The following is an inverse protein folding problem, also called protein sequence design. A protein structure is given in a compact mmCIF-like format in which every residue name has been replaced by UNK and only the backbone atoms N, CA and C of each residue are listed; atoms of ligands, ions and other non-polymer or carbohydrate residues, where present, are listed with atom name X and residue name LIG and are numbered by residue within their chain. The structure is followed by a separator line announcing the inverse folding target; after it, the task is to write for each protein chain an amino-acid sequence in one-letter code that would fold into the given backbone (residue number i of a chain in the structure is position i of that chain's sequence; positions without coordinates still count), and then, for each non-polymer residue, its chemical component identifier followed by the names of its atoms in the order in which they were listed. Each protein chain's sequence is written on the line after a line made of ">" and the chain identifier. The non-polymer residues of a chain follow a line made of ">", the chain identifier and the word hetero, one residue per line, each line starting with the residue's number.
data_IF_869634284130
#
_entry.id   IF_869634284130
#
_cell.length_a   1.000
_cell.length_b   1.000
_cell.length_c   1.000
_cell.angle_alpha   90.00
_cell.angle_beta   90.00
_cell.angle_gamma   90.00
#
_symmetry.space_group_name_H-M   'P 1'
#
loop_
_entity.id
_entity.type
_entity.pdbx_description
1 polymer ?
#
# COMPACT_ATOMS: atom_id res chain seq x y z
N UNK A 1 -0.88 -17.17 -29.05
CA UNK A 1 -0.60 -16.08 -29.62
C UNK A 1 -1.20 -14.53 -29.35
N UNK A 2 -0.61 -13.70 -28.87
CA UNK A 2 -1.26 -12.57 -28.19
C UNK A 2 -1.86 -11.76 -28.73
N UNK A 3 -3.17 -11.39 -28.37
CA UNK A 3 -4.66 -10.75 -29.27
C UNK A 3 -4.24 -9.70 -29.78
N UNK A 4 -3.94 -9.19 -31.22
CA UNK A 4 -3.61 -8.10 -31.74
C UNK A 4 -4.34 -7.02 -31.24
N UNK A 5 -3.83 -5.72 -30.65
CA UNK A 5 -3.97 -4.17 -30.84
C UNK A 5 -5.14 -4.14 -31.60
N UNK A 6 -6.68 -3.48 -31.05
CA UNK A 6 -8.03 -3.18 -31.53
C UNK A 6 -7.22 -2.11 -32.86
N UNK A 7 -6.65 -1.25 -32.50
CA UNK A 7 -5.83 -0.23 -33.43
C UNK A 7 -5.49 -0.73 -34.48
N UNK A 8 -4.36 -1.60 -34.55
CA UNK A 8 -3.61 -1.84 -35.61
C UNK A 8 -4.91 -3.11 -36.45
N UNK A 9 -5.55 -3.77 -35.81
CA UNK A 9 -6.50 -4.51 -36.39
C UNK A 9 -7.38 -2.97 -37.25
N UNK A 10 -7.44 -2.65 -36.87
CA UNK A 10 -8.72 -1.25 -37.76
C UNK A 10 -7.76 -0.82 -38.59
N UNK A 11 -6.74 -0.28 -38.42
CA UNK A 11 -5.59 0.48 -39.17
C UNK A 11 -5.38 -0.41 -40.54
N UNK A 12 -4.96 -1.95 -40.16
CA UNK A 12 -4.94 -2.90 -41.43
C UNK A 12 -5.88 -3.14 -42.07
N UNK A 13 -7.49 -3.11 -41.42
CA UNK A 13 -8.60 -3.23 -42.60
C UNK A 13 -8.52 -2.24 -43.56
N UNK A 14 -8.50 -1.36 -43.66
CA UNK A 14 -8.03 -0.29 -44.70
C UNK A 14 -6.97 -0.58 -45.98
N UNK A 15 -5.96 -1.68 -45.11
CA UNK A 15 -5.10 -2.42 -46.31
C UNK A 15 -5.58 -4.13 -46.35
N UNK A 16 -6.10 -4.54 -47.60
CA UNK A 16 -6.75 -5.71 -47.28
C UNK A 16 -5.42 -6.78 -47.61
N UNK A 17 -4.21 -6.38 -48.15
CA UNK A 17 -3.34 -7.02 -49.15
C UNK A 17 -2.07 -6.96 -47.77
N UNK A 18 -1.94 -6.29 -46.74
CA UNK A 18 -1.03 -6.25 -45.48
C UNK A 18 -2.12 -7.10 -44.55
N UNK A 19 -3.10 -6.93 -44.18
CA UNK A 19 -4.44 -7.88 -43.06
C UNK A 19 -3.60 -9.27 -43.65
N UNK A 20 -4.32 -9.45 -44.46
CA UNK A 20 -3.91 -10.74 -45.15
C UNK A 20 -2.77 -11.29 -44.79
N UNK A 21 -1.59 -10.88 -44.02
CA UNK A 21 -0.04 -11.11 -43.49
C UNK A 21 -0.23 -11.24 -41.72
N UNK A 22 -0.51 -12.00 -40.93
CA UNK A 22 -1.26 -12.25 -39.77
C UNK A 22 0.65 -12.27 -39.17
N UNK A 23 1.58 -12.27 -39.50
CA UNK A 23 2.56 -12.15 -38.62
C UNK A 23 3.47 -10.34 -38.81
N UNK A 24 2.68 -10.06 -39.91
CA UNK A 24 2.79 -8.49 -39.82
C UNK A 24 1.93 -7.75 -38.75
N UNK A 25 0.80 -7.64 -38.50
CA UNK A 25 -0.44 -7.54 -37.36
C UNK A 25 0.39 -7.92 -36.17
N UNK A 26 0.98 -8.84 -36.02
CA UNK A 26 1.14 -9.47 -34.87
C UNK A 26 3.09 -8.45 -34.59
N UNK A 27 3.95 -8.30 -35.48
CA UNK A 27 4.96 -7.51 -35.58
C UNK A 27 4.72 -5.82 -35.15
N UNK A 28 3.24 -5.55 -36.02
CA UNK A 28 2.85 -3.99 -35.55
C UNK A 28 1.78 -3.93 -34.16
N UNK A 29 1.62 -5.04 -33.31
CA UNK A 29 0.97 -5.19 -32.34
C UNK A 29 2.22 -4.86 -31.04
N UNK A 30 2.99 -5.99 -31.30
CA UNK A 30 4.28 -5.96 -30.41
C UNK A 30 4.97 -4.74 -30.33
N UNK A 31 5.34 -3.66 -31.86
CA UNK A 31 5.79 -2.87 -31.53
C UNK A 31 4.90 -1.60 -31.16
N UNK A 32 3.81 -1.41 -31.25
CA UNK A 32 3.26 -0.25 -30.67
C UNK A 32 2.37 -1.06 -29.25
N UNK A 33 2.44 -2.22 -28.92
CA UNK A 33 2.43 -3.23 -27.36
C UNK A 33 3.05 -2.03 -26.29
N UNK A 34 2.85 -2.27 -24.83
CA UNK A 34 3.65 -2.28 -23.99
C UNK A 34 4.83 -2.60 -23.97
N UNK A 35 5.72 -1.37 -23.66
CA UNK A 35 7.65 -1.68 -23.52
C UNK A 35 7.66 -2.97 -22.75
N UNK A 36 8.43 -3.58 -23.26
CA UNK A 36 9.19 -5.24 -22.29
C UNK A 36 9.56 -4.73 -20.98
N UNK A 37 9.49 -3.47 -21.00
CA UNK A 37 10.77 -3.24 -19.43
C UNK A 37 9.24 -2.77 -18.71
N UNK A 38 7.95 -2.68 -19.25
CA UNK A 38 7.22 -1.80 -18.57
C UNK A 38 6.54 -2.32 -17.08
N UNK A 39 6.63 -2.29 -16.27
CA UNK A 39 6.38 -2.82 -14.83
C UNK A 39 5.02 -2.84 -14.49
N UNK A 40 4.69 -3.88 -13.73
CA UNK A 40 3.15 -3.68 -13.45
C UNK A 40 2.68 -2.80 -12.67
N UNK A 41 3.57 -1.66 -11.79
CA UNK A 41 3.15 -1.11 -11.20
C UNK A 41 2.78 0.37 -11.87
N UNK A 42 4.05 0.56 -13.03
CA UNK A 42 3.75 1.43 -13.34
C UNK A 42 3.16 1.91 -14.42
N UNK A 43 2.60 0.01 -15.40
CA UNK A 43 0.97 0.45 -15.95
C UNK A 43 -0.46 0.29 -15.32
N UNK A 44 0.09 0.24 -13.60
CA UNK A 44 -1.23 0.96 -12.73
C UNK A 44 -1.60 2.55 -12.82
N UNK A 45 -0.76 3.31 -13.05
CA UNK A 45 -0.49 4.68 -12.97
C UNK A 45 -1.39 5.37 -14.45
N UNK A 46 -1.68 4.39 -15.27
CA UNK A 46 -1.86 4.61 -16.48
C UNK A 46 -3.90 4.45 -16.33
N UNK A 47 -4.06 4.01 -15.04
CA UNK A 47 -5.54 4.27 -14.47
C UNK A 47 -6.78 3.11 -15.67
N UNK A 48 -6.05 1.66 -16.23
CA UNK A 48 -6.91 1.20 -17.65
C UNK A 48 -6.48 -0.53 -17.27
N UNK A 49 -7.89 -1.01 -16.78
CA UNK A 49 -7.69 -2.23 -16.74
C UNK A 49 -7.23 -3.30 -18.11
N UNK A 50 -7.61 -2.35 -19.03
CA UNK A 50 -7.94 -2.52 -20.48
C UNK A 50 -5.89 -3.15 -20.22
N UNK A 51 -5.21 -2.21 -20.46
CA UNK A 51 -3.54 -2.56 -20.00
C UNK A 51 -3.19 -3.77 -19.50
N UNK A 52 -3.76 -3.97 -18.47
CA UNK A 52 -3.66 -4.51 -17.09
C UNK A 52 -3.98 -6.26 -17.86
N UNK A 53 -5.29 -6.03 -17.93
CA UNK A 53 -5.69 -7.47 -18.62
C UNK A 53 -4.81 -7.47 -19.81
N UNK A 54 -4.46 -6.82 -20.99
CA UNK A 54 -3.65 -7.29 -22.05
C UNK A 54 -2.36 -8.26 -21.50
N UNK A 55 -1.49 -7.20 -20.56
CA UNK A 55 -0.28 -7.49 -19.80
C UNK A 55 -0.47 -8.97 -19.18
N UNK A 56 -1.48 -8.92 -18.16
CA UNK A 56 -1.75 -10.32 -17.72
C UNK A 56 -1.87 -11.32 -19.05
N UNK A 57 -2.93 -11.43 -19.70
CA UNK A 57 -3.08 -11.93 -21.06
C UNK A 57 -1.93 -12.27 -22.06
N UNK A 58 -1.00 -11.26 -21.66
CA UNK A 58 0.54 -11.54 -22.46
C UNK A 58 1.56 -12.23 -21.65
N UNK A 59 1.06 -12.55 -20.04
CA UNK A 59 2.23 -13.09 -19.49
C UNK A 59 2.45 -14.48 -19.49
N UNK A 60 3.51 -14.96 -19.48
CA UNK A 60 3.64 -16.47 -19.53
C UNK A 60 3.36 -17.36 -17.97
N UNK A 61 2.79 -18.11 -17.96
CA UNK A 61 2.51 -18.61 -16.88
C UNK A 61 3.46 -19.88 -16.03
N UNK A 62 4.36 -20.48 -17.45
CA UNK A 62 5.65 -21.50 -17.27
C UNK A 62 6.93 -20.64 -17.44
N UNK A 63 7.99 -21.43 -16.93
CA UNK A 63 9.22 -21.09 -17.97
C UNK A 63 9.28 -21.42 -18.93
N UNK A 64 8.60 -22.28 -18.89
CA UNK A 64 9.00 -22.91 -20.20
C UNK A 64 7.97 -22.16 -21.61
N UNK A 65 6.56 -21.45 -21.34
CA UNK A 65 6.60 -20.78 -22.28
C UNK A 65 6.71 -19.58 -22.22
N UNK A 66 7.64 -19.05 -21.95
CA UNK A 66 8.75 -17.78 -22.50
C UNK A 66 8.99 -17.32 -23.65
N UNK A 67 8.96 -16.77 -24.31
CA UNK A 67 8.64 -16.21 -25.72
C UNK A 67 10.66 -15.94 -25.82
N UNK A 68 11.17 -15.93 -26.80
CA UNK A 68 12.95 -15.66 -27.12
C UNK A 68 12.50 -14.20 -26.85
N UNK A 69 13.92 -13.25 -26.20
CA UNK A 69 13.89 -11.91 -26.01
C UNK A 69 13.53 -11.59 -24.46
N UNK A 70 14.14 -10.44 -24.25
CA UNK A 70 13.47 -9.69 -22.90
C UNK A 70 12.25 -9.18 -22.83
N UNK A 71 11.61 -9.53 -21.86
CA UNK A 71 10.43 -9.05 -21.55
C UNK A 71 9.77 -8.94 -19.84
N UNK A 72 9.32 -8.02 -19.25
CA UNK A 72 9.29 -8.78 -17.74
C UNK A 72 7.52 -9.41 -18.12
N UNK A 73 6.90 -9.68 -18.88
CA UNK A 73 5.81 -10.56 -19.35
C UNK A 73 6.21 -12.00 -18.81
N UNK A 74 7.67 -12.07 -19.83
CA UNK A 74 8.31 -13.58 -19.13
C UNK A 74 7.95 -14.30 -17.54
N UNK A 75 8.21 -12.92 -16.94
CA UNK A 75 8.51 -13.92 -15.50
C UNK A 75 6.63 -12.90 -14.71
N UNK A 76 6.23 -12.18 -15.23
CA UNK A 76 5.30 -11.86 -14.20
C UNK A 76 4.16 -12.78 -13.82
N UNK A 77 3.84 -14.15 -14.34
CA UNK A 77 3.74 -15.38 -13.79
C UNK A 77 3.87 -16.78 -13.49
N UNK A 78 5.34 -16.60 -13.95
CA UNK A 78 6.12 -18.14 -14.25
C UNK A 78 7.45 -18.03 -13.48
N UNK A 79 7.85 -16.38 -12.10
CA UNK A 79 8.70 -16.49 -11.54
C UNK A 79 8.07 -16.33 -10.01
N UNK A 80 8.37 -17.23 -9.60
CA UNK A 80 7.63 -16.86 -8.01
C UNK A 80 8.04 -15.54 -7.37
N UNK A 81 9.41 -15.06 -7.40
CA UNK A 81 9.73 -13.76 -6.79
C UNK A 81 9.48 -12.50 -7.25
N UNK A 82 9.49 -12.63 -8.65
CA UNK A 82 8.86 -11.54 -9.65
C UNK A 82 7.14 -11.24 -9.60
N UNK A 83 6.52 -12.52 -9.39
CA UNK A 83 5.37 -12.50 -9.13
C UNK A 83 4.64 -11.72 -8.04
N UNK A 84 5.53 -11.97 -6.63
CA UNK A 84 4.96 -11.21 -5.64
C UNK A 84 5.67 -10.13 -4.97
N UNK A 85 6.42 -9.89 -6.48
CA UNK A 85 7.39 -8.12 -6.54
C UNK A 85 6.33 -7.20 -7.23
N UNK A 86 5.98 -7.90 -8.00
CA UNK A 86 4.87 -7.18 -8.91
C UNK A 86 3.85 -6.73 -8.22
N UNK A 87 3.24 -7.74 -7.72
CA UNK A 87 2.13 -7.76 -6.82
C UNK A 87 2.21 -6.84 -6.07
N UNK A 88 3.05 -6.72 -4.96
CA UNK A 88 3.37 -5.75 -4.09
C UNK A 88 3.53 -4.31 -4.46
N UNK A 89 4.04 -4.20 -5.09
CA UNK A 89 5.02 -2.46 -6.16
C UNK A 89 3.35 -1.82 -6.95
N UNK A 90 2.18 -3.18 -7.38
CA UNK A 90 1.45 -2.86 -8.22
C UNK A 90 0.29 -2.55 -7.17
N UNK A 91 0.46 -3.10 -6.26
CA UNK A 91 -1.13 -2.76 -5.21
C UNK A 91 -0.81 -1.45 -4.23
N UNK A 92 0.99 -1.30 -3.88
CA UNK A 92 1.61 0.07 -3.12
C UNK A 92 0.78 1.19 -4.19
N UNK A 93 1.55 1.15 -5.25
CA UNK A 93 0.78 2.11 -6.22
C UNK A 93 -0.57 2.64 -6.68
N UNK A 94 -1.35 1.41 -6.74
CA UNK A 94 -3.03 1.71 -6.79
C UNK A 94 -3.31 2.22 -4.93
N UNK A 95 -3.06 1.64 -4.04
CA UNK A 95 -2.91 1.90 -3.00
C UNK A 95 -2.87 3.76 -2.58
N UNK A 96 -1.83 4.13 -3.49
CA UNK A 96 -1.05 5.70 -3.32
C UNK A 96 -2.41 6.19 -3.95
N UNK A 97 -2.65 5.84 -5.29
CA UNK A 97 -3.92 6.62 -5.99
C UNK A 97 -4.97 6.76 -5.94
N UNK A 98 -5.18 5.36 -4.89
CA UNK A 98 -6.82 5.29 -4.83
C UNK A 98 -7.88 4.57 -5.26
N UNK A 99 -7.22 4.23 -6.82
CA UNK A 99 -7.87 3.22 -7.25
C UNK A 99 -8.28 1.97 -7.08
N UNK A 100 -9.29 1.86 -6.69
CA UNK A 100 -10.30 0.43 -6.00
C UNK A 100 -10.27 -0.46 -6.96
N UNK A 101 -10.73 -0.10 -7.84
CA UNK A 101 -11.42 -1.31 -8.84
C UNK A 101 -9.96 -1.94 -9.42
N UNK A 102 -8.40 -1.10 -9.92
CA UNK A 102 -7.16 -1.62 -10.12
C UNK A 102 -6.76 -2.52 -8.51
N UNK A 103 -7.16 -2.36 -7.44
CA UNK A 103 -7.22 -2.91 -6.30
C UNK A 103 -7.99 -3.99 -6.28
N UNK A 104 -9.07 -4.33 -6.69
CA UNK A 104 -10.15 -5.41 -7.07
C UNK A 104 -9.55 -6.32 -8.17
N UNK A 105 -9.13 -5.50 -8.80
CA UNK A 105 -8.41 -6.82 -10.26
C UNK A 105 -7.30 -7.15 -9.83
N UNK A 106 -6.22 -6.29 -8.72
CA UNK A 106 -5.20 -6.77 -8.38
C UNK A 106 -5.60 -8.27 -7.42
N UNK A 107 -6.57 -8.47 -6.58
CA UNK A 107 -7.32 -9.43 -5.88
C UNK A 107 -7.43 -10.70 -6.60
N UNK A 108 -7.96 -10.14 -7.44
CA UNK A 108 -8.74 -10.82 -8.53
C UNK A 108 -8.14 -12.08 -9.23
N UNK A 109 -6.51 -11.67 -9.42
CA UNK A 109 -5.51 -12.23 -10.09
C UNK A 109 -4.35 -12.89 -9.63
N UNK A 110 -4.31 -11.92 -8.45
CA UNK A 110 -3.31 -12.83 -7.50
C UNK A 110 -3.44 -13.51 -6.41
N UNK A 111 -3.17 -14.68 -6.14
CA UNK A 111 -3.27 -15.66 -5.10
C UNK A 111 -1.90 -16.54 -4.17
N UNK A 112 -1.97 -16.17 -3.06
CA UNK A 112 -0.99 -16.51 -2.12
C UNK A 112 0.19 -15.86 -2.40
N UNK A 113 -0.23 -14.35 -1.76
CA UNK A 113 0.86 -13.23 -2.39
C UNK A 113 0.78 -12.83 -0.82
N UNK A 114 1.28 -11.51 0.11
CA UNK A 114 0.94 -10.89 0.70
C UNK A 114 1.14 -9.21 0.27
N UNK A 115 0.16 -8.49 0.64
CA UNK A 115 0.72 -6.73 1.11
C UNK A 115 1.56 -6.70 1.87
N UNK A 116 2.87 -6.04 1.49
CA UNK A 116 3.12 -5.66 2.37
C UNK A 116 2.79 -4.23 3.29
N UNK A 117 3.56 -4.03 4.46
CA UNK A 117 3.05 -2.43 5.45
C UNK A 117 3.18 -1.68 4.63
N UNK A 118 3.68 -1.30 3.82
CA UNK A 118 4.23 -0.10 2.50
C UNK A 118 2.65 0.36 2.22
N UNK A 119 2.04 -0.84 1.59
CA UNK A 119 0.44 -0.63 1.20
C UNK A 119 -0.13 0.08 1.80
N UNK A 120 0.02 -0.14 3.15
CA UNK A 120 -1.22 0.14 4.58
C UNK A 120 -1.08 1.61 4.46
N UNK A 121 0.65 1.79 4.72
CA UNK A 121 0.84 3.09 4.86
C UNK A 121 0.61 4.23 3.37
N UNK A 122 0.90 3.40 2.87
CA UNK A 122 0.67 4.53 1.17
C UNK A 122 -0.78 4.49 0.91
N UNK A 123 -1.96 4.60 1.62
CA UNK A 123 -3.41 4.26 1.15
C UNK A 123 -3.68 4.82 2.67
N UNK A 124 -3.00 4.96 3.64
CA UNK A 124 -3.00 5.95 4.74
C UNK A 124 -2.29 7.22 4.52
N UNK A 125 -1.39 7.30 4.15
CA UNK A 125 -0.53 8.55 3.75
C UNK A 125 -2.06 9.65 2.64
N UNK A 126 -2.21 8.87 1.80
CA UNK A 126 -3.24 9.36 0.74
C UNK A 126 -4.18 9.79 0.99
N UNK A 127 -4.82 9.50 2.25
CA UNK A 127 -6.19 9.89 2.85
C UNK A 127 -7.26 8.53 2.25
N UNK A 128 -6.38 7.64 1.86
CA UNK A 128 -7.85 6.55 0.89
C UNK A 128 -8.38 5.55 1.68
N UNK A 129 -8.94 5.71 2.79
CA UNK A 129 -10.21 5.46 3.68
C UNK A 129 -10.60 3.71 3.40
N UNK A 130 -11.48 4.08 1.60
CA UNK A 130 -12.23 2.91 1.11
C UNK A 130 -11.25 1.70 0.69
N UNK A 131 -9.74 2.25 0.54
CA UNK A 131 -8.75 1.26 0.14
C UNK A 131 -8.86 0.19 1.49
N UNK A 132 -8.09 1.36 2.00
CA UNK A 132 -7.72 0.12 3.70
C UNK A 132 -9.09 -0.77 4.10
N UNK A 133 -10.17 -0.12 4.08
CA UNK A 133 -11.71 -0.90 4.61
C UNK A 133 -11.71 -2.23 3.35
N UNK A 134 -11.77 -1.85 1.77
CA UNK A 134 -11.61 -3.23 1.36
C UNK A 134 -10.46 -4.10 1.19
N UNK A 135 -9.12 -3.65 1.74
CA UNK A 135 -8.08 -4.38 2.27
C UNK A 135 -8.43 -5.28 3.41
N UNK A 136 -9.16 -5.30 4.26
CA UNK A 136 -9.17 -5.47 5.64
C UNK A 136 -10.34 -6.52 5.19
N UNK A 137 -11.24 -5.50 4.72
CA UNK A 137 -12.60 -6.64 4.43
C UNK A 137 -12.27 -8.08 3.55
N UNK A 138 -11.16 -7.70 2.37
CA UNK A 138 -10.63 -8.87 1.81
C UNK A 138 -9.69 -9.65 2.30
N UNK A 139 -9.24 -9.08 3.31
CA UNK A 139 -7.79 -9.84 3.66
C UNK A 139 -7.89 -11.20 4.60
N UNK A 140 -7.37 -12.62 3.98
CA UNK A 140 -7.45 -13.74 4.63
C UNK A 140 -6.85 -13.36 6.22
N UNK A 141 -7.90 -13.42 6.65
CA UNK A 141 -7.56 -13.51 8.32
C UNK A 141 -6.91 -15.05 8.81
N UNK A 142 -5.80 -14.91 7.74
CA UNK A 142 -4.92 -16.34 8.70
C UNK A 142 -4.02 -15.77 9.58
N UNK A 143 -4.83 -15.90 10.91
CA UNK A 143 -4.47 -15.56 12.16
C UNK A 143 -2.42 -15.80 12.06
N UNK A 144 -2.30 -14.53 12.50
CA UNK A 144 -0.94 -14.78 13.33
C UNK A 144 -1.50 -15.56 14.59
N UNK A 145 -1.51 -16.82 14.36
CA UNK A 145 -1.05 -17.96 14.70
C UNK A 145 0.65 -18.25 14.82
N UNK A 146 0.97 -17.32 16.10
CA UNK A 146 2.34 -17.49 16.89
C UNK A 146 2.95 -18.85 16.50
N UNK A 147 3.38 -19.69 15.51
CA UNK A 147 3.84 -20.85 15.71
C UNK A 147 4.96 -20.67 15.92
N UNK A 148 4.89 -21.18 17.77
CA UNK A 148 6.12 -21.15 18.62
C UNK A 148 6.14 -22.37 19.08
N UNK A 149 7.43 -22.95 18.76
CA UNK A 149 8.57 -24.09 19.01
C UNK A 149 9.32 -23.62 20.41
N UNK A 150 8.75 -23.71 21.45
CA UNK A 150 10.09 -23.13 22.93
C UNK A 150 10.21 -21.56 22.45
N UNK A 151 11.24 -21.46 22.76
CA UNK A 151 11.74 -20.11 22.68
C UNK A 151 11.77 -19.46 21.45
N UNK A 152 11.43 -19.55 20.35
CA UNK A 152 12.23 -19.44 18.66
C UNK A 152 10.81 -18.89 17.99
N UNK A 153 10.44 -17.57 18.02
CA UNK A 153 9.71 -17.23 16.85
C UNK A 153 10.06 -17.38 15.11
N UNK A 154 9.72 -18.34 14.97
CA UNK A 154 9.26 -19.08 13.64
C UNK A 154 9.22 -18.31 12.56
N UNK A 155 7.92 -16.81 12.74
CA UNK A 155 7.26 -16.21 11.49
C UNK A 155 5.99 -16.83 11.35
N UNK A 156 5.33 -15.95 10.57
CA UNK A 156 4.34 -16.55 9.91
C UNK A 156 4.35 -17.31 9.31
N UNK A 157 3.25 -18.86 9.25
CA UNK A 157 3.42 -19.64 8.55
C UNK A 157 2.18 -19.66 8.09
N UNK A 158 1.59 -19.85 6.56
CA UNK A 158 0.70 -20.13 5.61
C UNK A 158 0.35 -21.58 5.99
N UNK A 159 -0.69 -21.73 6.31
CA UNK A 159 -1.62 -23.02 6.62
C UNK A 159 -1.50 -23.64 5.15
N UNK A 160 -2.05 -23.20 4.28
CA UNK A 160 -2.67 -23.83 2.72
C UNK A 160 -1.75 -22.53 1.70
N UNK A 161 -1.44 -23.26 0.26
CA UNK A 161 -1.02 -22.59 -1.08
C UNK A 161 -2.09 -20.96 -1.17
N UNK A 162 -3.48 -21.63 -1.19
CA UNK A 162 -4.58 -20.89 -1.71
C UNK A 162 -5.16 -19.94 -0.37
N UNK A 163 -4.75 -19.28 0.72
CA UNK A 163 -5.29 -18.67 1.64
C UNK A 163 -5.12 -17.16 0.75
N UNK A 164 -5.94 -16.65 -0.08
CA UNK A 164 -6.14 -15.49 -0.07
C UNK A 164 -4.86 -14.64 -0.54
N UNK A 165 -5.03 -13.59 0.08
CA UNK A 165 -3.77 -12.41 0.09
C UNK A 165 -3.61 -11.98 1.66
N UNK A 166 -2.79 -11.73 1.88
CA UNK A 166 -2.64 -11.78 3.62
C UNK A 166 -1.69 -10.21 3.76
N UNK A 167 -2.52 -9.13 4.51
CA UNK A 167 -2.68 -7.78 4.62
C UNK A 167 -1.86 -7.53 6.17
N UNK A 168 -0.52 -7.36 5.75
CA UNK A 168 0.01 -7.05 7.01
C UNK A 168 0.00 -5.36 7.46
N UNK A 169 -0.46 -5.13 8.82
CA UNK A 169 -1.24 -3.77 9.68
C UNK A 169 -0.06 -3.55 10.66
N UNK A 170 0.04 -1.83 10.40
CA UNK A 170 0.85 -1.37 11.56
C UNK A 170 1.96 -0.65 11.41
N UNK A 171 3.32 -0.86 12.21
CA UNK A 171 4.24 0.11 12.04
C UNK A 171 3.73 1.69 12.19
N UNK A 172 4.11 2.37 11.13
CA UNK A 172 4.04 3.70 10.88
C UNK A 172 2.82 3.98 9.69
N UNK A 173 1.76 3.16 9.46
CA UNK A 173 0.31 3.43 9.05
C UNK A 173 -0.41 4.64 9.64
N UNK A 174 -0.61 4.58 11.14
CA UNK A 174 -1.53 5.66 11.63
C UNK A 174 -0.69 6.49 11.66
N UNK A 175 1.16 6.37 11.89
CA UNK A 175 1.62 7.86 12.22
C UNK A 175 1.75 9.01 11.08
N UNK A 176 1.80 7.73 9.45
CA UNK A 176 1.56 8.59 7.96
C UNK A 176 -0.05 9.44 7.99
N UNK A 177 -0.95 8.65 8.67
CA UNK A 177 -2.46 9.26 8.41
C UNK A 177 -2.39 10.53 9.37
N UNK A 178 -1.58 10.63 10.66
CA UNK A 178 -1.32 11.80 11.39
C UNK A 178 -0.86 12.90 10.82
N UNK A 179 0.21 12.53 10.16
CA UNK A 179 1.14 13.67 9.33
C UNK A 179 0.27 13.94 8.11
N UNK A 180 -0.48 13.38 7.71
CA UNK A 180 -1.15 14.20 6.53
C UNK A 180 -2.17 14.62 6.64
N UNK A 181 -3.00 14.61 8.29
CA UNK A 181 -4.03 14.73 8.75
C UNK A 181 -5.00 14.34 8.19
N UNK A 182 -5.27 12.84 8.53
CA UNK A 182 -6.37 12.27 8.37
C UNK A 182 -6.68 10.73 9.53
N UNK A 183 -7.06 12.12 10.57
CA UNK A 183 -7.36 11.82 11.67
C UNK A 183 -8.60 10.28 11.73
N UNK A 184 -9.67 10.39 10.90
CA UNK A 184 -10.34 9.59 10.22
C UNK A 184 -9.61 7.93 9.95
N UNK A 185 -8.95 7.71 9.64
CA UNK A 185 -8.03 6.89 9.12
C UNK A 185 -7.83 6.43 10.37
N UNK A 186 -6.99 6.76 11.58
CA UNK A 186 -6.18 6.72 12.42
C UNK A 186 -7.58 6.26 13.28
N UNK A 187 -8.22 6.42 13.17
CA UNK A 187 -9.58 6.29 14.43
C UNK A 187 -9.79 4.47 13.95
N UNK A 188 -10.31 4.66 12.87
CA UNK A 188 -10.55 3.53 11.53
C UNK A 188 -9.41 2.82 12.05
N UNK A 189 -8.61 2.85 11.45
CA UNK A 189 -7.11 1.45 11.93
C UNK A 189 -7.28 1.12 13.13
N UNK A 190 -6.96 1.94 13.99
CA UNK A 190 -7.53 1.68 15.61
C UNK A 190 -8.57 0.59 16.25
N UNK A 191 -9.41 1.21 15.53
CA UNK A 191 -10.82 0.30 15.96
C UNK A 191 -11.05 -0.72 15.36
N UNK A 192 -10.70 -1.41 13.99
CA UNK A 192 -10.58 -2.72 12.96
C UNK A 192 -9.44 -3.29 13.18
N UNK A 193 -8.14 -2.58 13.25
CA UNK A 193 -7.28 -3.10 13.53
C UNK A 193 -6.13 -3.86 14.80
N UNK A 194 -6.85 -3.64 16.08
CA UNK A 194 -6.08 -3.64 17.38
C UNK A 194 -5.61 -4.52 17.45
N UNK A 195 -5.69 -5.64 16.86
CA UNK A 195 -3.93 -7.01 16.80
C UNK A 195 -3.07 -6.27 16.37
N UNK A 196 -2.82 -5.17 15.61
CA UNK A 196 -2.14 -4.72 14.90
C UNK A 196 -1.26 -3.79 16.07
N UNK A 197 -1.94 -3.15 16.78
CA UNK A 197 -1.37 -2.43 18.09
C UNK A 197 -0.06 -2.91 18.52
N UNK A 198 0.13 -4.31 18.63
CA UNK A 198 1.58 -4.57 18.97
C UNK A 198 2.56 -4.22 18.46
N UNK A 199 2.13 -4.21 16.91
CA UNK A 199 3.27 -4.02 15.60
C UNK A 199 3.79 -2.66 15.44
N UNK A 200 2.78 -1.54 15.94
CA UNK A 200 2.68 0.24 15.96
C UNK A 200 3.53 0.82 17.04
N UNK A 201 4.26 1.68 16.55
CA UNK A 201 5.25 2.02 17.39
C UNK A 201 3.79 3.68 17.78
N UNK A 202 3.58 2.54 19.18
CA UNK A 202 2.22 4.20 19.62
C UNK A 202 3.22 5.23 20.10
N UNK A 203 4.21 5.08 20.87
CA UNK A 203 5.17 6.48 21.15
C UNK A 203 5.48 7.15 20.12
N UNK A 204 5.97 6.54 18.83
CA UNK A 204 6.40 7.47 17.06
C UNK A 204 5.06 8.17 16.80
N UNK A 205 3.60 7.44 17.07
CA UNK A 205 2.42 8.07 16.66
C UNK A 205 1.97 8.95 17.66
N UNK A 206 1.60 9.06 18.83
CA UNK A 206 1.44 10.00 19.58
C UNK A 206 2.24 11.42 19.75
N UNK A 207 3.67 11.02 19.53
CA UNK A 207 4.73 12.32 19.19
C UNK A 207 4.22 12.72 17.95
N UNK A 208 4.01 12.49 16.38
CA UNK A 208 3.48 12.61 15.36
C UNK A 208 2.31 13.74 15.46
N UNK A 209 1.50 13.27 16.69
CA UNK A 209 0.00 14.12 16.84
C UNK A 209 0.77 15.69 17.45
N UNK A 210 1.76 15.66 18.13
CA UNK A 210 2.28 16.32 19.24
C UNK A 210 2.77 18.01 18.20
N UNK A 211 4.00 16.71 16.91
CA UNK A 211 4.28 17.03 15.74
C UNK A 211 3.46 18.02 14.70
N UNK A 212 2.50 17.65 14.68
CA UNK A 212 1.05 17.94 14.02
C UNK A 212 0.43 19.23 14.46
N UNK A 213 0.29 19.19 15.40
CA UNK A 213 -0.43 20.19 16.63
C UNK A 213 -1.99 19.81 16.83
N UNK A 214 -2.23 18.37 16.57
CA UNK A 214 -3.36 17.99 16.53
C UNK A 214 -3.85 17.53 18.20
N UNK A 215 -4.09 18.30 18.59
CA UNK A 215 -3.98 18.12 20.33
C UNK A 215 -5.32 17.26 19.98
N UNK A 216 -6.67 17.45 19.82
CA UNK A 216 -7.84 16.45 19.86
C UNK A 216 -7.04 15.43 19.12
N UNK A 217 -6.94 14.50 18.90
CA UNK A 217 -6.06 13.51 18.26
C UNK A 217 -4.79 13.03 19.20
N UNK A 218 -3.95 13.84 19.46
CA UNK A 218 -3.41 13.25 21.25
C UNK A 218 -4.12 13.07 22.17
N UNK A 219 -5.46 13.50 22.31
CA UNK A 219 -6.38 13.79 23.10
C UNK A 219 -6.98 11.98 23.56
N UNK A 220 -7.36 12.05 22.11
CA UNK A 220 -8.05 10.93 22.00
C UNK A 220 -7.32 9.59 22.14
N UNK A 221 -5.69 9.17 21.76
CA UNK A 221 -4.66 8.57 21.54
C UNK A 221 -4.42 8.27 22.80
N UNK A 222 -4.50 9.35 23.34
CA UNK A 222 -3.93 9.28 25.53
C UNK A 222 -5.06 8.52 26.23
N UNK A 223 -6.46 8.81 25.82
CA UNK A 223 -7.76 8.08 25.99
C UNK A 223 -7.47 6.38 25.96
N UNK A 224 -6.85 6.40 24.33
CA UNK A 224 -6.81 4.76 24.21
C UNK A 224 -5.59 4.08 24.79
N UNK A 225 -5.05 4.82 25.72
CA UNK A 225 -3.78 4.51 26.76
C UNK A 225 -2.13 4.66 25.87
N UNK A 226 -2.63 5.38 24.86
CA UNK A 226 -1.41 5.61 23.71
C UNK A 226 -0.44 6.34 25.12
N UNK A 227 0.78 5.57 25.25
CA UNK A 227 2.14 6.34 26.52
C UNK A 227 3.01 7.26 25.60
N UNK A 228 2.58 8.41 26.57
CA UNK A 228 3.62 9.58 25.94
C UNK A 228 4.20 10.41 27.04
N UNK A 229 5.49 11.11 27.14
CA UNK A 229 6.03 11.41 27.76
C UNK A 229 5.74 13.40 27.29
N UNK A 230 5.78 14.21 28.60
CA UNK A 230 6.19 15.50 28.09
C UNK A 230 7.02 16.11 27.80
N UNK A 231 8.47 15.85 28.33
CA UNK A 231 9.32 16.03 27.33
C UNK A 231 9.11 15.63 25.39
N UNK A 232 9.02 14.62 25.79
CA UNK A 232 8.90 14.39 23.79
C UNK A 232 7.89 15.27 23.51
N UNK A 233 6.74 15.72 23.83
CA UNK A 233 5.52 16.83 23.68
C UNK A 233 6.38 17.90 23.38
N UNK A 234 6.76 18.01 24.27
CA UNK A 234 7.99 19.92 24.40
C UNK A 234 9.05 19.54 23.31
N UNK A 235 9.71 18.00 22.87
CA UNK A 235 10.54 17.95 22.11
C UNK A 235 9.96 18.09 20.20
N UNK A 236 8.32 18.61 19.98
CA UNK A 236 7.93 19.31 18.76
C UNK A 236 8.10 20.73 18.60
N UNK A 237 8.60 21.03 19.80
CA UNK A 237 9.17 22.61 19.27
C UNK A 237 7.79 24.01 19.66
N UNK A 238 6.64 23.39 19.69
CA UNK A 238 5.03 23.88 19.44
C UNK A 238 4.62 24.92 20.37
N UNK A 239 4.36 25.96 19.93
CA UNK A 239 3.68 27.16 21.26
C UNK A 239 2.29 26.42 21.48
N UNK A 240 1.85 26.06 20.83
CA UNK A 240 0.21 25.24 21.16
C UNK A 240 0.14 24.01 21.58
N UNK A 241 1.47 23.08 21.47
CA UNK A 241 1.27 22.41 22.20
C UNK A 241 2.08 22.12 23.93
N UNK A 242 2.56 23.28 24.35
CA UNK A 242 3.55 23.72 25.40
C UNK A 242 2.03 24.78 26.04
N UNK A 243 1.27 25.31 25.30
CA UNK A 243 -0.14 25.72 26.42
C UNK A 243 -0.93 24.48 26.42
N UNK A 244 -1.09 23.91 25.63
CA UNK A 244 -2.23 23.01 25.83
C UNK A 244 -1.53 21.59 26.85
N UNK A 245 -0.64 21.72 27.20
CA UNK A 245 0.49 21.12 28.51
C UNK A 245 0.11 21.60 29.65
N UNK A 246 0.61 23.26 30.14
CA UNK A 246 0.03 24.08 30.55
C UNK A 246 -1.08 23.61 31.35
N UNK A 247 -2.39 23.98 30.37
CA UNK A 247 -3.72 23.68 30.81
C UNK A 247 -4.05 22.76 31.23
N UNK A 248 -3.29 21.58 31.28
CA UNK A 248 -3.79 20.28 31.63
C UNK A 248 -3.23 19.76 32.96
N UNK A 249 -2.22 21.13 33.34
CA UNK A 249 -1.37 20.72 34.21
C UNK A 249 -0.33 19.65 34.21
N UNK A 250 0.23 19.13 33.14
CA UNK A 250 0.91 18.21 32.85
C UNK A 250 2.41 18.96 33.07
N UNK A 251 2.62 20.20 32.87
CA UNK A 251 4.08 21.02 32.83
C UNK A 251 3.82 22.31 34.14
N UNK A 252 5.06 22.61 34.59
CA UNK A 252 5.12 23.67 35.60
C UNK A 252 5.21 24.44 34.84
N UNK A 253 4.80 25.33 35.32
CA UNK A 253 4.92 27.26 34.46
C UNK A 253 5.82 27.28 35.06
N UNK A 254 7.42 27.69 34.34
CA UNK A 254 8.48 28.76 33.97
C UNK A 254 8.22 29.94 33.76
N UNK A 255 9.32 30.94 34.36
CA UNK A 255 8.75 32.29 34.32
C UNK A 255 9.14 32.42 32.65
N UNK A 256 10.16 31.78 31.86
CA UNK A 256 9.82 32.08 30.14
C UNK A 256 8.71 31.46 29.79
N UNK A 257 8.27 31.11 30.21
CA UNK A 257 6.65 30.32 29.61
C UNK A 257 5.62 31.35 30.05
N UNK A 258 5.60 31.88 31.36
CA UNK A 258 4.97 33.05 32.04
C UNK A 258 4.94 34.46 30.93
N UNK A 259 6.00 34.36 30.50
CA UNK A 259 6.46 35.78 29.54
C UNK A 259 6.38 35.89 28.36
N UNK A 260 5.53 34.60 27.98
CA UNK A 260 5.48 34.21 26.35
C UNK A 260 7.31 34.22 25.46
N UNK A 261 7.44 33.97 26.29
CA UNK A 261 9.30 33.58 25.40
C UNK A 261 10.22 32.05 25.16
N UNK A 262 9.41 31.38 25.91
CA UNK A 262 9.66 29.83 25.63
C UNK A 262 9.22 29.10 24.35
N UNK A 263 8.16 29.96 23.51
CA UNK A 263 7.37 29.54 22.78
C UNK A 263 7.00 30.21 21.53
N UNK A 264 8.22 31.46 21.25
CA UNK A 264 8.09 32.29 20.08
C UNK A 264 8.38 31.69 18.78
#
# INVERSE_FOLDING_TARGET
>A
MSSPLTIVALALRAQPTVASLPHVKDVVSAFLGPSPNLTLARAVSFDSLKLLDRMWENSCVSSFDRTPGWSLLNFLRSDRYYYRYAFSKALEEAARLGLLHVVEWLFAHFSGVEAEVEVVEAAANAGHLHILQYLFDHSTLTEYQRVRYGTAFLGLRRQYPDDGIVVRWGRHDAARATKSGHDEIVRWLFEHTAHANGSRDLPHLIMSAFDVGDLPLAEWLMAQGCPFSVDDALGSGRADVGRWLLARGDLEPSMDMIEGKAFA
#
